data_IF_190740661337
#
_entry.id   IF_190740661337
#
_cell.length_a   1.000
_cell.length_b   1.000
_cell.length_c   1.000
_cell.angle_alpha   90.00
_cell.angle_beta   90.00
_cell.angle_gamma   90.00
#
_symmetry.space_group_name_H-M   'P 1'
#
loop_
_entity.id
_entity.type
_entity.pdbx_description
1 polymer ?
#
# COMPACT_ATOMS: atom_id res chain seq x y z
N UNK A 1 13.42 -76.79 50.33
CA UNK A 1 14.58 -77.90 49.43
C UNK A 1 15.46 -76.63 48.86
N UNK A 2 16.27 -76.37 48.97
CA UNK A 2 17.69 -75.99 48.12
C UNK A 2 16.91 -74.07 47.24
N UNK A 3 17.33 -72.98 48.46
CA UNK A 3 17.56 -72.12 47.88
C UNK A 3 19.07 -71.77 47.21
N UNK A 4 19.10 -71.26 45.53
CA UNK A 4 20.21 -70.57 44.91
C UNK A 4 20.02 -69.33 45.48
N UNK A 5 21.28 -68.45 46.50
CA UNK A 5 20.80 -66.77 46.58
C UNK A 5 22.28 -66.70 44.99
N UNK A 6 21.78 -65.23 44.13
CA UNK A 6 22.20 -65.13 43.48
C UNK A 6 22.84 -63.57 43.57
N UNK A 7 24.13 -63.94 43.88
CA UNK A 7 24.90 -62.48 44.19
C UNK A 7 24.89 -61.27 42.43
N UNK A 8 23.82 -60.03 43.05
CA UNK A 8 24.25 -59.35 41.69
C UNK A 8 25.41 -58.27 41.78
N UNK A 9 26.21 -58.45 41.57
CA UNK A 9 27.29 -57.33 41.32
C UNK A 9 27.33 -56.21 40.58
N UNK A 10 26.59 -54.77 41.13
CA UNK A 10 26.09 -53.33 40.43
C UNK A 10 27.70 -53.01 40.19
N UNK A 11 27.81 -53.00 38.87
CA UNK A 11 28.77 -52.25 38.19
C UNK A 11 28.44 -50.59 38.45
N UNK A 12 28.62 -49.87 38.97
CA UNK A 12 28.21 -48.29 38.93
C UNK A 12 29.35 -47.41 37.83
N UNK A 13 28.50 -47.17 36.84
CA UNK A 13 29.44 -46.57 35.64
C UNK A 13 28.92 -44.79 35.62
N UNK A 14 29.93 -44.66 35.88
CA UNK A 14 30.42 -42.88 36.62
C UNK A 14 30.39 -42.23 35.05
N UNK A 15 28.92 -41.65 34.66
CA UNK A 15 28.73 -41.21 33.36
C UNK A 15 29.91 -39.69 33.40
N UNK A 16 31.00 -39.46 32.89
CA UNK A 16 31.71 -38.15 33.10
C UNK A 16 31.06 -37.34 31.88
N UNK A 17 29.21 -36.97 32.17
CA UNK A 17 28.61 -35.89 31.09
C UNK A 17 30.65 -34.74 30.95
N UNK A 18 31.30 -34.98 29.90
CA UNK A 18 32.07 -33.72 28.69
C UNK A 18 30.27 -32.69 28.70
N UNK A 19 30.93 -31.58 29.67
CA UNK A 19 30.19 -30.35 28.82
C UNK A 19 30.69 -29.43 27.61
N UNK A 20 30.31 -30.18 26.56
CA UNK A 20 30.65 -29.60 25.50
C UNK A 20 30.26 -28.35 25.50
N UNK A 21 31.59 -26.85 25.77
CA UNK A 21 30.89 -25.89 25.78
C UNK A 21 29.93 -25.49 24.46
N UNK A 22 28.58 -25.40 24.49
CA UNK A 22 28.11 -24.80 23.63
C UNK A 22 28.88 -23.33 23.12
N UNK A 23 29.49 -23.67 21.66
CA UNK A 23 29.88 -22.42 20.89
C UNK A 23 28.89 -21.42 20.89
N UNK A 24 28.92 -20.14 21.10
CA UNK A 24 28.08 -19.39 21.15
C UNK A 24 27.33 -19.04 19.62
N UNK A 25 25.98 -18.86 19.58
CA UNK A 25 25.40 -18.88 18.57
C UNK A 25 25.72 -17.95 17.11
N UNK A 26 26.78 -18.33 15.73
CA UNK A 26 27.29 -17.48 14.70
C UNK A 26 26.43 -16.58 14.31
N UNK A 27 26.11 -15.31 15.05
CA UNK A 27 25.00 -14.32 14.73
C UNK A 27 25.21 -14.21 12.94
N UNK A 28 24.20 -14.23 12.32
CA UNK A 28 24.56 -13.58 11.00
C UNK A 28 25.34 -12.37 10.71
N UNK A 29 25.89 -12.49 9.77
CA UNK A 29 26.87 -11.04 9.33
C UNK A 29 26.02 -10.48 8.15
N UNK A 30 26.70 -9.55 7.98
CA UNK A 30 25.85 -8.50 6.86
C UNK A 30 25.73 -9.60 6.08
N UNK A 31 26.64 -9.94 5.30
CA UNK A 31 26.90 -10.66 4.36
C UNK A 31 25.45 -11.23 3.98
N UNK A 32 24.90 -11.95 4.87
CA UNK A 32 23.81 -12.78 4.91
C UNK A 32 22.70 -11.84 4.15
N UNK A 33 22.40 -10.64 3.97
CA UNK A 33 21.31 -9.46 3.64
C UNK A 33 21.25 -9.29 2.43
N UNK A 34 22.65 -9.32 2.09
CA UNK A 34 23.21 -8.52 0.20
C UNK A 34 24.29 -9.23 -0.44
N UNK A 35 23.72 -9.72 -1.55
CA UNK A 35 24.30 -10.13 -2.73
C UNK A 35 24.26 -8.95 -4.26
N UNK A 36 25.43 -8.33 -3.67
CA UNK A 36 25.66 -8.07 -5.27
C UNK A 36 25.41 -8.18 -6.66
N UNK A 37 25.60 -9.49 -7.13
CA UNK A 37 25.54 -9.88 -8.11
C UNK A 37 23.72 -10.37 -8.18
N UNK A 38 23.28 -10.99 -6.91
CA UNK A 38 22.24 -11.64 -7.33
C UNK A 38 21.08 -11.14 -6.54
N UNK A 39 21.54 -10.20 -5.80
CA UNK A 39 20.25 -9.62 -4.77
C UNK A 39 19.45 -8.55 -5.35
N UNK A 40 18.15 -8.44 -5.13
CA UNK A 40 16.90 -7.59 -5.39
C UNK A 40 17.73 -6.40 -5.54
N UNK A 41 17.59 -5.69 -6.78
CA UNK A 41 18.29 -4.03 -7.11
C UNK A 41 16.29 -3.26 -6.36
N UNK A 42 16.67 -1.77 -6.26
CA UNK A 42 15.59 -1.07 -5.82
C UNK A 42 14.63 -0.86 -6.92
N UNK A 43 15.32 -1.12 -8.64
CA UNK A 43 14.39 -0.84 -9.23
C UNK A 43 13.06 -2.29 -9.63
N UNK A 44 13.97 -3.22 -9.36
CA UNK A 44 13.08 -4.80 -9.35
C UNK A 44 12.36 -4.66 -8.41
N UNK A 45 12.84 -4.20 -6.93
CA UNK A 45 11.78 -4.17 -5.65
C UNK A 45 10.31 -3.34 -6.17
N UNK A 46 10.63 -2.32 -6.88
CA UNK A 46 9.14 -1.44 -7.31
C UNK A 46 8.48 -2.48 -8.27
N UNK A 47 9.12 -2.71 -9.46
CA UNK A 47 8.28 -3.51 -10.54
C UNK A 47 8.14 -5.04 -9.89
N UNK A 48 8.62 -5.76 -8.96
CA UNK A 48 7.72 -6.57 -7.84
C UNK A 48 6.34 -6.32 -7.47
N UNK A 49 6.84 -5.38 -6.72
CA UNK A 49 5.91 -4.52 -5.41
C UNK A 49 4.52 -4.21 -6.78
N UNK A 50 4.95 -3.87 -7.72
CA UNK A 50 3.71 -3.37 -8.85
C UNK A 50 2.86 -4.09 -9.42
N UNK A 51 3.25 -5.55 -9.69
CA UNK A 51 2.77 -6.62 -9.56
C UNK A 51 2.08 -7.58 -9.01
N UNK A 52 2.58 -7.82 -7.73
CA UNK A 52 2.55 -8.40 -6.79
C UNK A 52 1.62 -8.02 -5.50
N UNK A 53 1.84 -7.05 -5.02
CA UNK A 53 1.13 -6.40 -4.08
C UNK A 53 -0.46 -6.49 -3.91
N UNK A 54 -0.84 -6.64 -2.68
CA UNK A 54 -2.30 -7.88 -2.81
C UNK A 54 -3.39 -6.22 -3.20
N UNK A 55 -2.75 -5.29 -2.28
CA UNK A 55 -3.56 -4.45 -1.95
C UNK A 55 -3.33 -3.29 -3.11
N UNK A 56 -2.68 -3.26 -4.17
CA UNK A 56 -2.61 -2.42 -5.66
C UNK A 56 -3.41 -3.57 -6.48
N UNK A 57 -3.13 -4.85 -6.48
CA UNK A 57 -4.25 -5.71 -6.62
C UNK A 57 -5.40 -5.66 -6.62
N UNK A 58 -6.05 -5.44 -5.43
CA UNK A 58 -7.54 -5.41 -5.24
C UNK A 58 -7.60 -3.76 -5.26
N UNK A 59 -7.28 -2.56 -5.54
CA UNK A 59 -7.44 -1.39 -6.27
C UNK A 59 -7.70 -1.51 -7.46
N UNK A 60 -7.30 -2.00 -8.26
CA UNK A 60 -6.90 -2.69 -10.07
C UNK A 60 -8.33 -2.95 -9.88
N UNK A 61 -8.90 -3.94 -9.11
CA UNK A 61 -10.57 -4.59 -9.41
C UNK A 61 -11.69 -3.32 -8.70
N UNK A 62 -11.37 -2.01 -8.11
CA UNK A 62 -12.04 -1.10 -8.52
C UNK A 62 -12.45 -0.47 -9.95
N UNK A 63 -11.22 -0.28 -10.81
CA UNK A 63 -11.52 -0.57 -12.41
C UNK A 63 -12.70 -1.18 -13.13
N UNK A 64 -12.78 -2.44 -12.38
CA UNK A 64 -13.64 -3.41 -13.61
C UNK A 64 -14.82 -3.59 -12.73
N UNK A 65 -14.93 -2.71 -11.50
CA UNK A 65 -16.07 -2.62 -10.65
C UNK A 65 -17.01 -1.23 -11.28
N UNK A 66 -16.03 -0.22 -11.60
CA UNK A 66 -16.34 0.62 -12.16
C UNK A 66 -17.06 0.31 -13.74
N UNK A 67 -16.26 -0.19 -14.17
CA UNK A 67 -16.93 -0.61 -15.54
C UNK A 67 -17.97 -1.29 -15.74
N UNK A 68 -18.37 -2.22 -14.70
CA UNK A 68 -19.61 -3.41 -14.26
C UNK A 68 -20.71 -2.27 -14.03
N UNK A 69 -20.26 -0.72 -13.49
CA UNK A 69 -21.42 0.01 -13.19
C UNK A 69 -21.96 0.76 -14.40
N UNK A 70 -20.56 1.20 -14.86
CA UNK A 70 -21.04 1.42 -15.95
C UNK A 70 -22.13 0.92 -17.57
N UNK A 71 -21.57 -0.25 -17.60
CA UNK A 71 -22.54 -0.89 -18.51
C UNK A 71 -24.31 -1.15 -17.52
N UNK A 72 -24.07 -1.37 -16.28
CA UNK A 72 -25.24 -1.19 -15.79
C UNK A 72 -26.20 0.65 -16.08
N UNK A 73 -25.54 0.94 -15.82
CA UNK A 73 -25.95 2.24 -15.98
C UNK A 73 -26.52 2.88 -17.43
N UNK A 74 -25.79 1.50 -18.77
CA UNK A 74 -26.04 2.03 -20.30
C UNK A 74 -27.53 1.48 -20.27
N UNK A 75 -27.55 0.59 -19.62
CA UNK A 75 -28.97 -1.00 -19.63
C UNK A 75 -30.71 -0.02 -19.39
N UNK A 76 -31.14 -0.18 -20.48
CA UNK A 76 -32.79 0.28 -20.42
C UNK A 76 -33.50 -0.91 -19.52
N UNK A 77 -34.52 0.01 -18.82
CA UNK A 77 -35.25 -0.49 -17.96
C UNK A 77 -36.18 -1.98 -18.74
N UNK A 78 -35.86 -3.24 -17.94
CA UNK A 78 -36.73 -4.13 -18.77
C UNK A 78 -38.79 -3.72 -18.60
N UNK A 79 -39.03 -4.58 -19.59
CA UNK A 79 -40.49 -4.37 -19.80
C UNK A 79 -40.92 -5.13 -18.54
N UNK A 80 -42.41 -5.02 -18.21
CA UNK A 80 -42.54 -5.28 -16.78
C UNK A 80 -43.93 -6.32 -17.41
N UNK A 81 -44.04 -7.64 -17.10
CA UNK A 81 -45.36 -8.33 -17.48
C UNK A 81 -46.16 -8.57 -16.38
N UNK A 82 -47.52 -8.69 -16.61
CA UNK A 82 -48.63 -9.01 -15.14
C UNK A 82 -49.53 -9.57 -15.72
N UNK A 83 -49.64 -10.57 -14.96
CA UNK A 83 -50.71 -11.24 -15.01
C UNK A 83 -52.03 -11.14 -13.81
N UNK A 84 -53.20 -10.59 -14.12
CA UNK A 84 -54.27 -10.67 -13.13
C UNK A 84 -55.25 -11.68 -13.27
N UNK A 85 -55.86 -12.10 -12.45
CA UNK A 85 -57.16 -12.91 -12.51
C UNK A 85 -58.16 -12.30 -11.04
N UNK A 86 -59.24 -11.93 -11.54
CA UNK A 86 -60.51 -11.52 -10.75
C UNK A 86 -61.49 -12.11 -10.85
N UNK A 87 -62.17 -12.73 -9.66
CA UNK A 87 -63.23 -13.36 -9.99
C UNK A 87 -64.56 -13.07 -8.33
N UNK A 88 -65.62 -13.26 -8.99
CA UNK A 88 -66.75 -12.85 -8.01
C UNK A 88 -66.49 -14.08 -7.10
N UNK A 89 -66.75 -13.79 -5.96
CA UNK A 89 -66.87 -14.88 -4.82
C UNK A 89 -67.62 -15.82 -4.50
N UNK A 90 -69.09 -14.97 -5.16
CA UNK A 90 -70.74 -15.82 -5.61
C UNK A 90 -70.93 -15.45 -6.26
N UNK A 91 -70.33 -14.74 -7.45
CA UNK A 91 -71.09 -14.36 -8.60
C UNK A 91 -70.77 -14.81 -9.88
N UNK A 92 -71.21 -14.70 -11.20
CA UNK A 92 -70.40 -15.36 -12.18
C UNK A 92 -69.74 -14.26 -13.14
N UNK A 93 -69.08 -13.51 -12.60
CA UNK A 93 -68.41 -12.89 -13.22
C UNK A 93 -66.75 -13.28 -13.09
N UNK A 94 -65.89 -13.04 -14.19
CA UNK A 94 -64.59 -13.20 -14.13
C UNK A 94 -63.87 -12.38 -15.43
N UNK A 95 -62.63 -12.26 -14.59
CA UNK A 95 -61.91 -11.30 -15.69
C UNK A 95 -60.19 -11.97 -15.52
N UNK A 96 -59.61 -12.12 -16.68
CA UNK A 96 -57.99 -12.55 -16.71
C UNK A 96 -57.91 -11.24 -17.34
N UNK A 97 -56.52 -10.68 -17.03
CA UNK A 97 -56.18 -9.59 -17.88
C UNK A 97 -54.32 -9.84 -17.69
N UNK A 98 -54.08 -9.90 -19.01
CA UNK A 98 -52.54 -9.61 -19.38
C UNK A 98 -51.84 -8.08 -19.33
N UNK A 99 -51.07 -7.86 -19.00
CA UNK A 99 -50.37 -6.30 -19.41
C UNK A 99 -49.42 -6.20 -19.23
N UNK A 100 -48.71 -6.24 -20.35
CA UNK A 100 -47.15 -5.57 -20.71
C UNK A 100 -46.89 -4.05 -20.34
N UNK A 101 -45.79 -4.04 -19.58
CA UNK A 101 -45.81 -1.80 -19.41
C UNK A 101 -43.92 -2.13 -19.40
N UNK A 102 -43.58 -0.79 -20.50
CA UNK A 102 -42.39 -0.64 -20.81
C UNK A 102 -41.81 0.84 -20.14
N UNK A 103 -41.07 0.98 -19.55
CA UNK A 103 -40.58 3.02 -19.11
C UNK A 103 -39.91 2.66 -20.46
N UNK A 104 -39.75 4.09 -21.10
CA UNK A 104 -38.89 4.58 -22.15
C UNK A 104 -37.57 5.18 -22.31
N UNK A 105 -37.55 5.20 -20.43
CA UNK A 105 -36.05 6.57 -20.21
C UNK A 105 -35.48 7.37 -21.28
N UNK A 106 -36.32 8.47 -22.00
CA UNK A 106 -35.99 9.14 -22.97
C UNK A 106 -35.05 10.02 -22.85
N UNK A 107 -34.33 10.67 -21.46
CA UNK A 107 -33.76 11.73 -20.99
C UNK A 107 -32.58 11.24 -20.11
N UNK A 108 -32.95 10.17 -19.08
CA UNK A 108 -31.92 10.01 -18.23
C UNK A 108 -30.62 9.04 -18.55
N UNK A 109 -30.78 8.18 -18.88
CA UNK A 109 -29.91 6.99 -19.83
C UNK A 109 -28.21 7.57 -19.89
N UNK A 110 -28.30 8.68 -20.75
CA UNK A 110 -27.20 9.27 -21.25
C UNK A 110 -26.54 9.97 -19.89
N UNK A 111 -27.17 10.70 -19.37
CA UNK A 111 -26.71 11.37 -17.96
C UNK A 111 -25.97 10.06 -17.28
N UNK A 112 -27.11 9.12 -16.75
CA UNK A 112 -26.81 8.11 -16.30
C UNK A 112 -24.96 7.71 -16.71
N UNK A 113 -24.98 7.41 -17.69
CA UNK A 113 -23.81 7.03 -18.53
C UNK A 113 -22.54 7.80 -18.49
N UNK A 114 -22.71 9.75 -18.96
CA UNK A 114 -21.57 10.27 -18.42
C UNK A 114 -21.33 10.02 -17.09
N UNK A 115 -21.80 9.92 -16.13
CA UNK A 115 -21.20 9.98 -14.71
C UNK A 115 -20.80 8.57 -14.31
N UNK A 116 -21.10 7.74 -14.97
CA UNK A 116 -20.15 6.74 -14.64
C UNK A 116 -19.14 6.44 -15.66
N UNK A 117 -19.11 6.94 -16.65
CA UNK A 117 -17.66 6.81 -17.46
C UNK A 117 -16.72 7.89 -16.83
N UNK A 118 -17.20 9.47 -16.35
CA UNK A 118 -16.29 9.65 -15.50
C UNK A 118 -15.85 9.19 -14.11
N UNK A 119 -16.87 8.15 -13.47
CA UNK A 119 -16.60 7.25 -12.12
C UNK A 119 -15.19 5.87 -12.59
N UNK A 120 -15.19 5.30 -13.79
CA UNK A 120 -14.48 4.82 -14.67
C UNK A 120 -12.95 5.58 -14.44
N UNK A 121 -13.03 6.91 -15.15
CA UNK A 121 -11.75 7.80 -14.92
C UNK A 121 -11.27 8.31 -14.07
N UNK A 122 -11.71 8.44 -12.79
CA UNK A 122 -11.82 8.45 -11.44
C UNK A 122 -10.90 7.11 -10.54
N UNK A 123 -11.65 6.36 -11.17
CA UNK A 123 -11.07 5.20 -10.44
C UNK A 123 -9.48 4.73 -11.06
N UNK A 124 -9.66 4.83 -12.50
CA UNK A 124 -8.28 4.97 -12.89
C UNK A 124 -6.85 5.55 -12.41
N UNK A 125 -7.88 6.55 -11.88
CA UNK A 125 -6.60 8.28 -11.06
C UNK A 125 -6.31 7.63 -9.82
N UNK A 126 -7.11 7.11 -8.86
CA UNK A 126 -6.93 6.64 -7.62
C UNK A 126 -6.07 5.14 -7.55
N UNK A 127 -6.56 4.46 -8.27
CA UNK A 127 -5.23 3.30 -9.16
C UNK A 127 -3.57 4.30 -9.66
N UNK A 128 -3.56 4.66 -10.14
CA UNK A 128 -2.57 5.79 -10.76
C UNK A 128 -2.06 6.41 -8.81
N UNK A 129 -2.54 6.45 -8.41
CA UNK A 129 -1.91 8.05 -7.43
C UNK A 129 -1.56 6.81 -6.47
N UNK A 130 -2.74 5.63 -5.75
CA UNK A 130 -2.09 4.19 -5.19
C UNK A 130 -0.74 3.67 -5.78
N UNK A 131 -0.57 3.60 -7.10
CA UNK A 131 1.11 3.15 -7.48
C UNK A 131 2.03 3.99 -7.22
N UNK A 132 2.01 5.16 -7.05
CA UNK A 132 2.53 6.23 -6.69
C UNK A 132 3.27 6.08 -5.22
N UNK A 133 2.12 6.23 -4.45
CA UNK A 133 1.71 6.06 -2.96
C UNK A 133 3.22 4.54 -2.26
N UNK A 134 2.77 3.44 -3.23
CA UNK A 134 3.13 2.43 -3.25
C UNK A 134 4.46 2.51 -3.40
N UNK A 135 5.14 2.98 -4.27
CA UNK A 135 6.55 2.56 -5.42
C UNK A 135 7.60 3.60 -3.95
N UNK A 136 6.93 5.15 -3.29
CA UNK A 136 7.37 5.62 -2.30
C UNK A 136 7.77 4.51 -0.98
N UNK A 137 6.73 4.07 -1.05
CA UNK A 137 6.75 3.12 0.30
C UNK A 137 7.66 1.68 0.14
N UNK A 138 7.90 1.26 -0.76
CA UNK A 138 8.87 0.17 -1.25
C UNK A 138 10.43 1.06 -1.28
N UNK A 139 10.50 2.11 -1.77
CA UNK A 139 11.51 2.92 -1.71
C UNK A 139 11.91 3.01 -0.27
N UNK A 140 11.24 3.61 0.41
CA UNK A 140 11.01 3.97 2.05
C UNK A 140 11.61 2.59 2.91
N UNK A 141 11.28 1.34 2.54
CA UNK A 141 11.50 -0.16 2.90
C UNK A 141 12.67 -0.66 2.34
N UNK A 142 12.96 -0.29 1.81
CA UNK A 142 14.18 -0.74 1.03
C UNK A 142 15.40 -0.13 1.55
N UNK A 143 15.77 1.97 1.51
CA UNK A 143 16.51 2.40 2.52
C UNK A 143 16.42 1.78 3.48
N UNK A 144 15.73 1.56 4.67
CA UNK A 144 15.78 0.82 5.93
C UNK A 144 16.56 -0.12 6.06
N UNK A 145 16.21 -0.78 4.96
CA UNK A 145 17.36 -1.97 5.12
C UNK A 145 18.78 -1.88 4.81
N UNK A 146 18.71 -0.77 3.98
CA UNK A 146 20.42 -0.55 3.03
C UNK A 146 21.26 -0.10 4.80
N UNK A 147 20.40 0.99 5.42
CA UNK A 147 20.71 1.99 6.43
C UNK A 147 20.95 0.58 7.59
N UNK A 148 20.11 -0.36 7.95
CA UNK A 148 20.55 -1.28 8.92
C UNK A 148 21.80 -2.36 8.77
N UNK A 149 22.18 -2.35 7.26
CA UNK A 149 23.08 -3.67 6.89
C UNK A 149 23.98 -2.97 6.58
N UNK A 150 24.33 -1.74 6.40
CA UNK A 150 25.61 -0.37 6.45
C UNK A 150 26.12 -0.24 8.05
N UNK A 151 25.10 -0.33 9.03
CA UNK A 151 25.45 -0.18 10.60
C UNK A 151 26.15 -2.08 10.72
N UNK A 152 25.50 -2.56 10.36
CA UNK A 152 25.69 -3.87 10.55
C UNK A 152 27.13 -4.12 10.56
N UNK A 153 27.67 -3.93 8.93
CA UNK A 153 28.83 -4.16 8.55
C UNK A 153 29.76 -3.25 9.58
N UNK A 154 29.32 -2.18 10.28
CA UNK A 154 30.50 -1.14 10.80
C UNK A 154 30.27 -1.64 12.13
N UNK A 155 29.73 -2.05 12.44
CA UNK A 155 29.71 -3.56 13.87
C UNK A 155 30.35 -4.92 13.79
N UNK A 156 30.41 -5.10 12.64
CA UNK A 156 31.18 -6.74 12.02
C UNK A 156 32.63 -6.10 12.21
N UNK A 157 32.97 -4.93 11.60
CA UNK A 157 34.08 -4.67 11.17
C UNK A 157 34.88 -4.44 12.88
N UNK A 158 34.38 -3.64 13.71
CA UNK A 158 34.55 -3.28 14.91
C UNK A 158 34.46 -4.40 15.94
N UNK A 159 33.75 -4.96 15.85
CA UNK A 159 34.11 -6.49 16.82
C UNK A 159 35.13 -7.45 16.51
N UNK A 160 35.55 -7.62 15.00
CA UNK A 160 36.67 -8.20 14.56
C UNK A 160 37.74 -7.52 14.99
N UNK A 161 37.60 -6.29 14.67
CA UNK A 161 38.95 -5.57 14.99
C UNK A 161 39.55 -5.49 16.56
N UNK A 162 38.51 -5.16 17.37
CA UNK A 162 38.24 -5.30 19.32
C UNK A 162 38.91 -6.49 19.97
N UNK A 163 38.33 -7.48 19.21
CA UNK A 163 38.54 -8.98 19.59
C UNK A 163 40.09 -9.34 18.68
N UNK A 164 40.25 -8.81 17.97
CA UNK A 164 42.31 -9.19 17.89
C UNK A 164 42.92 -8.47 18.78
N UNK A 165 42.55 -6.92 18.88
CA UNK A 165 43.22 -6.47 20.19
C UNK A 165 43.23 -6.75 21.35
N UNK A 166 42.07 -7.59 21.89
CA UNK A 166 41.56 -8.42 23.06
C UNK A 166 42.52 -9.20 22.98
N UNK A 167 42.53 -10.11 22.20
CA UNK A 167 43.74 -11.10 22.13
C UNK A 167 45.03 -10.82 22.26
N UNK A 168 45.79 -9.93 21.43
CA UNK A 168 46.70 -9.19 21.73
C UNK A 168 46.86 -8.80 23.63
N UNK A 169 45.89 -8.34 23.71
CA UNK A 169 46.56 -7.70 25.38
C UNK A 169 46.31 -8.94 26.24
N UNK A 170 45.52 -10.41 26.02
CA UNK A 170 45.79 -11.20 26.85
C UNK A 170 46.62 -11.81 26.41
N UNK A 171 47.38 -12.14 25.61
CA UNK A 171 48.95 -12.63 25.27
C UNK A 171 50.16 -11.89 26.40
N UNK A 172 49.84 -10.47 25.88
CA UNK A 172 50.77 -9.19 26.82
C UNK A 172 50.69 -9.27 28.04
N UNK A 173 49.31 -9.62 28.48
CA UNK A 173 48.85 -10.09 30.20
C UNK A 173 49.47 -10.90 30.54
N UNK A 174 49.37 -12.26 29.86
CA UNK A 174 49.93 -13.72 30.63
C UNK A 174 51.12 -13.58 30.33
N UNK A 175 52.07 -12.64 29.60
CA UNK A 175 53.70 -12.66 29.76
C UNK A 175 54.35 -11.79 30.43
N UNK A 176 52.92 -11.17 30.93
CA UNK A 176 53.28 -10.20 32.40
C UNK A 176 53.65 -8.44 31.70
N UNK A 177 53.72 -8.60 30.68
CA UNK A 177 54.10 -7.29 29.70
C UNK A 177 53.46 -5.71 29.95
N UNK A 178 52.23 -6.65 29.83
CA UNK A 178 50.98 -5.27 30.49
C UNK A 178 50.35 -5.32 31.56
N UNK A 179 49.32 -4.58 31.93
CA UNK A 179 48.61 -4.40 33.08
C UNK A 179 47.23 -5.01 32.96
N UNK A 180 46.68 -6.09 34.13
CA UNK A 180 45.28 -6.86 33.59
C UNK A 180 44.46 -5.82 33.30
N UNK A 181 44.21 -4.42 33.52
CA UNK A 181 43.02 -4.00 33.93
C UNK A 181 43.00 -3.73 31.97
N UNK A 182 44.03 -3.18 31.38
CA UNK A 182 44.20 -3.18 29.67
C UNK A 182 43.19 -3.66 29.36
N UNK A 183 43.48 -4.92 29.11
CA UNK A 183 42.79 -6.34 28.72
C UNK A 183 41.42 -5.94 29.51
N UNK A 184 40.86 -5.71 30.64
CA UNK A 184 39.63 -6.39 30.88
C UNK A 184 38.93 -4.46 30.46
N UNK A 185 39.20 -3.71 30.90
CA UNK A 185 39.05 -2.57 29.36
C UNK A 185 38.50 -2.72 28.27
N UNK A 186 39.24 -3.51 27.21
CA UNK A 186 38.88 -3.92 25.69
C UNK A 186 37.85 -5.37 26.02
N UNK A 187 37.95 -5.93 27.26
CA UNK A 187 36.90 -6.96 27.49
C UNK A 187 35.50 -6.30 27.48
N UNK A 188 35.56 -5.19 28.04
CA UNK A 188 33.85 -4.29 28.43
C UNK A 188 33.91 -3.67 26.93
N UNK A 189 34.47 -3.18 26.69
CA UNK A 189 34.50 -3.15 25.21
C UNK A 189 33.87 -4.08 23.99
N UNK A 190 34.64 -4.92 24.36
CA UNK A 190 34.17 -5.66 22.68
C UNK A 190 33.04 -6.62 23.24
N UNK A 191 32.13 -6.78 24.83
CA UNK A 191 30.84 -7.45 24.98
C UNK A 191 30.07 -6.41 24.69
N UNK A 192 30.16 -5.13 24.96
CA UNK A 192 29.64 -3.90 24.63
C UNK A 192 29.05 -3.67 22.91
N UNK A 193 29.98 -3.82 22.09
CA UNK A 193 30.12 -3.73 20.80
C UNK A 193 29.39 -4.82 20.00
N UNK A 194 29.37 -6.64 20.74
CA UNK A 194 29.14 -7.67 20.81
C UNK A 194 27.05 -7.63 20.83
N UNK A 195 27.16 -6.89 22.16
CA UNK A 195 25.60 -6.75 22.03
C UNK A 195 24.80 -5.73 21.49
N UNK A 196 25.59 -4.56 21.02
CA UNK A 196 25.14 -3.52 19.87
C UNK A 196 24.99 -4.28 19.07
N UNK A 197 26.12 -5.46 18.02
CA UNK A 197 26.03 -6.01 16.94
C UNK A 197 24.54 -7.01 16.66
N UNK A 198 24.36 -7.40 17.89
CA UNK A 198 23.22 -8.11 18.00
C UNK A 198 21.72 -7.86 17.68
N UNK A 199 22.14 -6.39 18.68
CA UNK A 199 20.51 -5.74 18.33
C UNK A 199 20.35 -5.07 16.49
N UNK A 200 21.33 -5.28 16.07
CA UNK A 200 21.52 -4.66 14.93
C UNK A 200 21.22 -5.87 13.63
N UNK A 201 21.43 -6.98 14.42
CA UNK A 201 21.17 -8.04 13.66
C UNK A 201 19.22 -8.04 13.99
N UNK A 202 18.88 -7.80 14.31
CA UNK A 202 17.24 -7.94 15.45
C UNK A 202 16.58 -7.12 14.14
N UNK A 203 17.22 -5.67 13.98
CA UNK A 203 17.40 -4.39 13.56
C UNK A 203 16.87 -4.92 11.72
N UNK A 204 17.69 -5.76 11.42
CA UNK A 204 18.52 -6.30 9.60
C UNK A 204 16.99 -7.09 9.26
N UNK A 205 16.69 -8.15 10.42
CA UNK A 205 15.70 -8.87 10.42
C UNK A 205 13.87 -8.25 10.26
N UNK A 206 14.30 -7.70 11.36
CA UNK A 206 12.74 -6.89 11.39
C UNK A 206 12.62 -5.81 9.55
N UNK A 207 13.42 -4.91 9.92
CA UNK A 207 13.26 -4.01 8.38
C UNK A 207 13.12 -5.15 7.39
N UNK A 208 14.19 -6.30 6.75
CA UNK A 208 13.70 -7.06 5.76
C UNK A 208 12.02 -7.54 5.82
N UNK A 209 11.49 -7.82 6.94
CA UNK A 209 10.53 -8.43 6.72
C UNK A 209 9.72 -7.48 6.87
N UNK A 210 9.45 -6.42 7.12
CA UNK A 210 8.90 -5.29 6.58
C UNK A 210 9.16 -4.32 5.03
N UNK A 211 9.85 -4.82 4.56
CA UNK A 211 10.41 -4.89 2.92
C UNK A 211 9.83 -5.94 2.34
N UNK A 212 9.64 -7.43 2.60
CA UNK A 212 8.82 -8.43 2.23
C UNK A 212 7.39 -8.01 2.44
N UNK A 213 6.44 -7.88 2.97
CA UNK A 213 5.43 -7.13 3.43
C UNK A 213 4.90 -6.18 2.50
N UNK A 214 5.81 -4.95 1.93
CA UNK A 214 5.35 -4.31 1.03
C UNK A 214 5.37 -4.96 -0.46
N UNK A 215 6.49 -5.76 -0.57
CA UNK A 215 7.34 -6.50 -2.04
C UNK A 215 5.12 -7.25 -1.99
N UNK A 216 4.98 -7.69 -1.14
CA UNK A 216 3.72 -8.87 -1.28
C UNK A 216 4.29 -10.30 -0.85
N UNK A 217 5.33 -10.61 -0.40
CA UNK A 217 5.80 -11.35 -0.26
C UNK A 217 5.68 -12.03 1.23
N UNK A 218 5.77 -13.27 1.17
CA UNK A 218 5.29 -14.35 2.68
C UNK A 218 6.86 -13.65 3.56
N UNK A 219 6.50 -13.60 5.08
CA UNK A 219 7.85 -13.11 5.84
C UNK A 219 9.06 -13.95 5.99
N UNK A 220 9.27 -15.77 5.61
CA UNK A 220 10.03 -16.36 5.15
C UNK A 220 10.52 -16.79 4.39
N UNK A 221 10.19 -16.04 2.91
CA UNK A 221 10.89 -15.83 1.44
C UNK A 221 12.29 -15.28 1.78
N UNK A 222 13.34 -16.17 0.94
CA UNK A 222 14.33 -15.91 0.62
C UNK A 222 14.72 -14.48 -0.07
N UNK A 223 15.08 -13.28 0.59
CA UNK A 223 15.20 -11.92 -0.05
C UNK A 223 16.66 -11.55 0.45
N UNK A 224 17.54 -11.12 -0.17
CA UNK A 224 19.00 -9.98 -0.68
C UNK A 224 18.97 -8.96 -1.28
N UNK A 225 19.27 -7.95 -0.79
CA UNK A 225 19.27 -6.69 -1.22
C UNK A 225 20.84 -6.41 -1.92
N UNK A 226 20.68 -5.87 -3.37
CA UNK A 226 21.80 -5.76 -3.95
C UNK A 226 22.64 -4.59 -3.73
N UNK A 227 22.20 -3.31 -3.42
CA UNK A 227 22.61 -2.14 -3.62
C UNK A 227 23.11 -1.55 -2.40
N UNK A 228 24.25 -0.53 -1.90
CA UNK A 228 24.76 -0.36 -0.64
C UNK A 228 23.97 1.17 -0.82
N UNK A 229 23.90 1.58 0.27
CA UNK A 229 23.16 2.80 0.75
C UNK A 229 23.77 3.96 -0.16
N UNK A 230 25.33 3.83 0.32
CA UNK A 230 26.01 4.99 -0.67
C UNK A 230 25.82 4.94 -2.10
N UNK A 231 25.74 4.11 -3.20
CA UNK A 231 25.63 4.14 -4.09
C UNK A 231 24.13 4.50 -4.91
N UNK A 232 23.32 3.89 -4.24
CA UNK A 232 22.11 4.86 -4.48
C UNK A 232 21.74 5.80 -4.02
N UNK A 233 22.04 6.43 -3.09
CA UNK A 233 22.18 8.29 -2.60
C UNK A 233 23.03 8.92 -3.50
N UNK A 234 24.33 8.50 -4.30
CA UNK A 234 25.23 8.87 -5.23
C UNK A 234 24.49 8.69 -6.54
N UNK A 235 23.65 7.32 -7.05
CA UNK A 235 23.57 7.98 -8.40
C UNK A 235 21.98 8.53 -8.72
N UNK A 236 21.87 8.60 -7.38
CA UNK A 236 19.84 9.28 -7.63
C UNK A 236 20.71 10.80 -7.52
N UNK A 237 21.62 11.55 -6.81
CA UNK A 237 22.20 12.78 -6.46
C UNK A 237 22.33 12.82 -8.16
N UNK A 238 22.81 12.43 -8.99
CA UNK A 238 23.19 12.77 -10.07
C UNK A 238 22.21 12.93 -10.89
N UNK A 239 21.41 12.13 -10.78
CA UNK A 239 20.06 12.26 -11.58
C UNK A 239 19.33 13.50 -12.20
N UNK A 240 19.49 14.63 -10.95
CA UNK A 240 18.24 15.46 -10.73
C UNK A 240 18.48 16.92 -11.28
N UNK A 241 19.64 16.92 -12.36
CA UNK A 241 19.73 18.20 -12.79
C UNK A 241 18.97 18.75 -13.82
N UNK A 242 18.04 17.68 -14.18
CA UNK A 242 16.74 18.04 -15.74
C UNK A 242 15.33 19.05 -15.14
N UNK A 243 14.95 18.96 -13.80
CA UNK A 243 13.06 19.37 -13.71
C UNK A 243 12.91 20.11 -13.20
N UNK A 244 13.84 21.48 -12.29
CA UNK A 244 13.57 22.38 -11.91
C UNK A 244 12.63 23.81 -12.29
N UNK A 245 12.21 23.46 -13.47
CA UNK A 245 11.50 25.02 -14.13
C UNK A 245 10.10 24.67 -14.08
N UNK A 246 9.07 23.35 -14.03
CA UNK A 246 7.83 23.19 -14.46
C UNK A 246 7.22 22.78 -12.90
N UNK A 247 7.19 23.68 -11.72
CA UNK A 247 6.42 23.46 -10.87
C UNK A 247 4.92 23.37 -10.62
N UNK A 248 4.06 24.22 -11.54
CA UNK A 248 2.87 23.74 -11.52
C UNK A 248 2.92 22.90 -12.86
N UNK A 249 3.01 22.85 -13.72
CA UNK A 249 2.74 21.74 -14.94
C UNK A 249 3.21 20.04 -13.80
N UNK A 250 4.14 19.77 -13.36
CA UNK A 250 4.18 18.57 -12.25
C UNK A 250 3.20 18.69 -10.98
N UNK A 251 2.64 19.16 -10.69
CA UNK A 251 1.76 19.39 -9.93
C UNK A 251 0.33 19.09 -10.70
N UNK A 252 -0.06 19.80 -11.68
CA UNK A 252 -1.08 19.35 -12.05
C UNK A 252 -1.35 17.90 -13.29
N UNK A 253 -0.01 17.48 -12.97
CA UNK A 253 0.01 16.20 -13.63
C UNK A 253 -0.14 15.09 -12.31
N UNK A 254 0.17 15.29 -11.51
CA UNK A 254 -0.34 14.03 -10.24
C UNK A 254 -1.18 13.67 -10.00
N UNK A 255 -1.44 12.53 -9.65
CA UNK A 255 -2.46 11.44 -9.71
C UNK A 255 -3.40 12.00 -8.64
N UNK A 256 -3.04 12.07 -7.64
CA UNK A 256 -4.13 12.63 -6.83
C UNK A 256 -4.74 14.43 -6.90
N UNK A 257 -4.13 15.01 -7.28
CA UNK A 257 -4.35 16.23 -7.85
C UNK A 257 -5.71 15.71 -9.28
N UNK A 258 -5.58 15.16 -9.90
CA UNK A 258 -5.92 14.47 -10.90
C UNK A 258 -7.45 14.26 -10.78
N UNK A 259 -7.52 13.05 -9.50
CA UNK A 259 -8.36 12.37 -8.92
C UNK A 259 -9.27 13.50 -8.50
N UNK A 260 -8.93 14.12 -8.11
CA UNK A 260 -9.40 15.43 -7.01
C UNK A 260 -9.77 16.00 -8.12
N UNK A 261 -9.47 16.66 -9.27
CA UNK A 261 -9.81 17.32 -10.65
C UNK A 261 -11.03 16.62 -11.17
N UNK A 262 -11.18 15.31 -11.24
CA UNK A 262 -11.88 14.05 -12.07
C UNK A 262 -13.33 14.14 -10.83
N UNK A 263 -13.28 14.21 -9.59
CA UNK A 263 -14.59 14.24 -8.46
C UNK A 263 -15.59 15.64 -8.50
N UNK A 264 -14.67 16.53 -8.86
CA UNK A 264 -15.00 17.74 -9.63
C UNK A 264 -16.23 17.53 -11.22
N UNK A 265 -15.07 16.57 -12.07
CA UNK A 265 -15.89 16.39 -13.16
C UNK A 265 -17.08 15.32 -12.90
N UNK A 266 -17.28 14.66 -12.05
CA UNK A 266 -18.49 13.75 -11.69
C UNK A 266 -19.50 14.19 -11.31
N UNK A 267 -18.70 15.33 -9.97
CA UNK A 267 -20.35 16.38 -9.54
C UNK A 267 -21.01 17.17 -10.51
N UNK A 268 -19.90 17.49 -11.78
CA UNK A 268 -20.63 18.13 -12.42
C UNK A 268 -22.15 17.39 -13.87
N UNK A 269 -21.27 16.35 -13.96
CA UNK A 269 -22.26 15.18 -14.27
C UNK A 269 -23.62 14.70 -13.76
N UNK A 270 -22.80 14.76 -12.65
CA UNK A 270 -24.39 14.43 -11.48
C UNK A 270 -25.32 15.56 -11.33
N UNK A 271 -25.12 17.09 -11.47
CA UNK A 271 -26.24 18.08 -12.10
C UNK A 271 -26.87 17.79 -13.33
N UNK A 272 -26.33 17.35 -13.72
CA UNK A 272 -26.92 17.38 -15.40
C UNK A 272 -27.87 15.92 -15.18
N UNK A 273 -27.52 15.11 -14.65
CA UNK A 273 -27.79 14.09 -14.10
C UNK A 273 -29.42 14.02 -13.52
N UNK A 274 -29.31 14.71 -12.62
CA UNK A 274 -30.40 15.43 -10.97
C UNK A 274 -31.73 16.45 -12.33
N UNK A 275 -30.71 16.70 -13.14
CA UNK A 275 -31.82 17.78 -14.02
C UNK A 275 -32.05 17.44 -14.93
N UNK A 276 -32.41 16.09 -15.21
CA UNK A 276 -32.46 15.45 -16.63
C UNK A 276 -33.65 14.42 -15.83
N UNK A 277 -33.30 13.69 -14.62
CA UNK A 277 -34.53 13.34 -13.28
C UNK A 277 -35.44 14.08 -13.35
N UNK A 278 -35.39 15.34 -13.41
CA UNK A 278 -36.41 15.98 -12.99
C UNK A 278 -37.68 16.75 -13.97
N UNK A 279 -37.37 15.81 -15.49
CA UNK A 279 -37.97 16.12 -16.42
C UNK A 279 -39.39 15.05 -16.50
N UNK A 280 -39.63 14.96 -17.34
CA UNK A 280 -40.94 13.89 -17.50
C UNK A 280 -40.97 12.77 -18.14
N UNK A 281 -41.35 11.59 -17.12
CA UNK A 281 -41.59 10.08 -17.45
C UNK A 281 -42.33 9.74 -18.77
N UNK A 282 -42.20 8.75 -19.54
CA UNK A 282 -43.07 8.09 -20.41
C UNK A 282 -43.13 6.63 -20.42
N UNK A 283 -44.10 6.14 -19.79
CA UNK A 283 -44.19 4.56 -19.90
C UNK A 283 -45.25 4.48 -21.17
N UNK A 284 -44.99 3.57 -21.75
CA UNK A 284 -46.16 2.80 -22.62
C UNK A 284 -46.25 1.16 -22.21
N UNK A 285 -47.80 1.14 -22.42
CA UNK A 285 -48.67 0.12 -22.14
C UNK A 285 -48.91 -0.97 -23.00
N UNK A 286 -49.54 -1.99 -23.10
CA UNK A 286 -50.60 -2.44 -23.73
C UNK A 286 -50.83 -3.97 -22.73
N UNK A 287 -52.56 -4.27 -22.80
CA UNK A 287 -52.95 -5.12 -22.05
C UNK A 287 -54.10 -5.69 -23.00
N UNK A 288 -54.27 -6.73 -22.67
CA UNK A 288 -55.17 -7.71 -23.14
C UNK A 288 -56.35 -8.38 -21.75
N UNK A 289 -57.18 -8.24 -22.04
CA UNK A 289 -58.38 -8.82 -20.96
C UNK A 289 -59.32 -9.46 -21.44
N UNK A 290 -59.58 -10.75 -21.06
CA UNK A 290 -60.43 -11.51 -21.47
C UNK A 290 -61.67 -11.21 -20.18
N UNK A 291 -62.63 -10.89 -20.24
CA UNK A 291 -64.15 -10.98 -19.61
C UNK A 291 -65.11 -11.53 -19.72
N UNK A 292 -65.67 -12.41 -18.80
CA UNK A 292 -67.14 -12.64 -18.69
C UNK A 292 -67.88 -12.32 -17.70
N UNK A 293 -68.93 -12.17 -18.50
CA UNK A 293 -70.21 -10.89 -17.78
C UNK A 293 -70.96 -11.49 -17.34
N UNK A 294 -72.08 -11.85 -16.75
CA UNK A 294 -73.27 -12.36 -16.00
C UNK A 294 -74.04 -10.73 -16.21
N UNK A 295 -75.24 -11.35 -17.10
CA UNK A 295 -76.15 -10.03 -17.19
C UNK A 295 -77.51 -10.26 -16.23
N UNK A 296 -77.84 -9.22 -15.79
CA UNK A 296 -79.19 -9.75 -14.89
C UNK A 296 -80.40 -9.66 -15.70
N UNK A 297 -80.83 -9.57 -16.97
CA UNK A 297 -81.60 -10.33 -18.12
C UNK A 297 -81.44 -11.77 -18.07
N UNK A 298 -82.71 -12.38 -18.43
CA UNK A 298 -83.10 -13.76 -18.79
C UNK A 298 -83.01 -13.97 -20.08
N UNK A 299 -81.96 -14.48 -20.89
CA UNK A 299 -82.70 -15.61 -22.17
C UNK A 299 -83.11 -16.62 -22.49
N UNK A 300 -83.59 -16.81 -23.49
CA UNK A 300 -84.22 -18.75 -23.60
C UNK A 300 -82.89 -19.63 -24.20
N UNK A 301 -82.98 -20.23 -22.89
CA UNK A 301 -81.51 -21.53 -23.25
C UNK A 301 -81.99 -22.57 -24.69
N UNK A 302 -81.19 -23.22 -25.62
CA UNK A 302 -81.28 -24.38 -26.66
C UNK A 302 -82.68 -25.06 -25.76
N UNK A 303 -82.23 -25.18 -24.33
CA UNK A 303 -83.33 -26.35 -23.79
C UNK A 303 -84.88 -25.26 -23.44
N UNK A 304 -85.20 -24.40 -23.87
CA UNK A 304 -86.49 -23.57 -23.40
C UNK A 304 -86.21 -23.21 -22.23
N UNK A 305 -85.30 -23.27 -21.40
CA UNK A 305 -85.80 -22.60 -20.37
C UNK A 305 -85.21 -21.47 -20.07
N UNK A 306 -85.39 -20.24 -18.79
CA UNK A 306 -84.48 -19.20 -18.79
C UNK A 306 -83.20 -19.20 -18.11
N UNK A 307 -82.07 -18.90 -18.70
CA UNK A 307 -81.04 -18.57 -17.95
C UNK A 307 -80.61 -17.30 -18.10
N UNK A 308 -79.94 -17.09 -17.17
CA UNK A 308 -78.87 -15.51 -17.33
C UNK A 308 -77.80 -15.74 -18.36
N UNK A 309 -78.16 -14.84 -18.76
CA UNK A 309 -77.34 -14.05 -20.20
C UNK A 309 -75.91 -14.12 -19.56
N UNK A 310 -74.84 -14.51 -20.41
CA UNK A 310 -73.75 -14.69 -20.53
C UNK A 310 -72.86 -14.39 -21.70
N UNK A 311 -71.93 -13.52 -21.41
CA UNK A 311 -70.97 -13.18 -22.66
C UNK A 311 -69.69 -13.33 -22.56
N UNK A 312 -68.69 -13.31 -23.29
CA UNK A 312 -66.95 -13.26 -23.25
C UNK A 312 -67.03 -12.39 -24.13
N UNK A 313 -65.96 -10.99 -23.29
CA UNK A 313 -65.68 -10.09 -24.26
C UNK A 313 -64.24 -10.00 -23.87
N UNK A 314 -63.88 -9.31 -25.09
CA UNK A 314 -61.93 -9.30 -25.15
C UNK A 314 -61.47 -7.93 -25.39
N UNK A 315 -60.82 -7.37 -24.92
CA UNK A 315 -60.41 -6.16 -24.91
C UNK A 315 -59.06 -6.27 -25.06
N UNK A 316 -58.60 -5.45 -26.25
CA UNK A 316 -57.07 -4.89 -26.51
C UNK A 316 -56.81 -3.12 -26.28
N UNK A 317 -56.46 -2.87 -25.19
CA UNK A 317 -56.14 -1.57 -25.01
C UNK A 317 -54.18 -1.46 -25.20
N UNK A 318 -54.21 -0.08 -25.60
CA UNK A 318 -52.53 0.29 -25.58
C UNK A 318 -52.56 1.50 -25.52
N UNK A 319 -51.78 2.29 -24.75
CA UNK A 319 -51.24 3.66 -24.08
C UNK A 319 -50.14 3.97 -24.31
N UNK A 320 -50.04 5.10 -23.55
CA UNK A 320 -48.72 5.78 -22.75
C UNK A 320 -49.30 6.39 -21.40
N UNK A 321 -48.42 6.40 -20.64
CA UNK A 321 -48.78 7.53 -19.07
C UNK A 321 -47.45 8.37 -18.79
N UNK A 322 -47.77 9.34 -19.00
CA UNK A 322 -47.03 10.07 -19.09
C UNK A 322 -47.10 10.92 -17.49
N UNK A 323 -45.91 11.25 -16.99
CA UNK A 323 -45.58 11.77 -15.65
C UNK A 323 -44.97 12.92 -15.59
N UNK A 324 -45.63 14.40 -15.63
CA UNK A 324 -45.30 15.49 -15.49
C UNK A 324 -45.19 16.25 -14.24
N UNK A 325 -43.67 16.62 -14.18
CA UNK A 325 -43.64 17.26 -12.76
C UNK A 325 -44.02 18.65 -12.54
N UNK A 326 -44.79 18.51 -12.41
CA UNK A 326 -45.46 19.69 -11.92
C UNK A 326 -44.98 20.81 -10.68
N UNK A 327 -44.81 19.84 -9.68
CA UNK A 327 -43.94 20.57 -8.51
C UNK A 327 -42.92 19.82 -8.16
N UNK A 328 -43.11 18.84 -8.23
CA UNK A 328 -41.04 18.17 -7.89
C UNK A 328 -40.64 18.13 -9.24
N UNK A 329 -39.74 19.24 -9.68
CA UNK A 329 -38.62 19.06 -10.81
C UNK A 329 -37.13 18.47 -10.50
N UNK A 330 -36.75 17.93 -8.95
CA UNK A 330 -35.94 17.56 -8.99
C UNK A 330 -35.08 18.44 -7.84
N UNK A 331 -35.68 19.96 -7.42
CA UNK A 331 -35.07 20.60 -7.29
C UNK A 331 -33.93 20.27 -6.05
N UNK A 332 -34.36 19.76 -4.93
CA UNK A 332 -33.71 19.00 -4.08
C UNK A 332 -32.48 18.46 -4.02
N UNK A 333 -32.30 17.34 -5.34
CA UNK A 333 -31.12 16.69 -5.83
C UNK A 333 -30.05 17.71 -6.71
N UNK A 334 -30.63 18.36 -6.91
CA UNK A 334 -30.30 19.53 -8.08
C UNK A 334 -29.27 20.66 -7.17
N UNK A 335 -30.00 21.07 -5.85
CA UNK A 335 -28.97 21.83 -4.92
C UNK A 335 -28.06 21.08 -3.87
N UNK A 336 -28.24 19.51 -3.94
CA UNK A 336 -27.31 18.75 -3.33
C UNK A 336 -26.25 18.48 -4.41
N UNK A 337 -26.35 18.13 -6.09
CA UNK A 337 -25.20 17.92 -6.55
C UNK A 337 -24.64 19.27 -6.68
N UNK A 338 -25.18 20.35 -6.77
CA UNK A 338 -24.78 21.87 -6.98
C UNK A 338 -23.68 22.10 -5.51
N UNK A 339 -24.34 21.74 -4.45
CA UNK A 339 -23.26 21.82 -3.02
C UNK A 339 -22.01 20.76 -3.18
N UNK A 340 -22.28 19.23 -3.57
CA UNK A 340 -21.22 18.29 -3.91
C UNK A 340 -20.02 19.23 -4.98
N UNK A 341 -20.83 19.85 -5.82
CA UNK A 341 -19.41 20.08 -6.77
C UNK A 341 -18.94 21.33 -6.51
N UNK A 342 -19.47 22.12 -5.87
CA UNK A 342 -18.69 23.26 -4.68
C UNK A 342 -17.57 22.43 -3.57
N UNK A 343 -18.06 21.45 -3.09
CA UNK A 343 -17.60 20.51 -2.54
C UNK A 343 -16.19 20.23 -2.86
N UNK A 344 -16.16 19.76 -4.15
CA UNK A 344 -15.30 18.62 -4.66
C UNK A 344 -14.41 19.94 -5.22
N UNK A 345 -14.63 20.76 -5.70
CA UNK A 345 -13.57 22.09 -6.38
C UNK A 345 -13.31 22.41 -5.19
N UNK A 346 -13.44 22.83 -3.89
CA UNK A 346 -12.77 23.12 -2.74
C UNK A 346 -11.48 22.09 -2.08
N UNK A 347 -12.23 20.58 -2.56
CA UNK A 347 -10.87 20.05 -2.03
C UNK A 347 -10.20 19.99 -3.19
N UNK A 348 -10.21 19.96 -4.29
CA UNK A 348 -9.74 20.12 -5.59
C UNK A 348 -8.27 20.81 -5.26
N UNK A 349 -8.80 22.54 -4.79
CA UNK A 349 -7.66 23.73 -4.25
C UNK A 349 -7.17 23.01 -3.21
N UNK A 350 -7.44 22.50 -2.19
CA UNK A 350 -6.91 22.09 -0.95
C UNK A 350 -5.41 21.11 -1.57
N UNK A 351 -6.16 20.26 -2.37
CA UNK A 351 -5.04 19.12 -3.25
C UNK A 351 -4.34 19.35 -3.64
N UNK A 352 -4.21 21.04 -4.85
CA UNK A 352 -3.54 21.33 -5.15
C UNK A 352 -2.30 22.37 -4.55
N UNK A 353 -3.00 22.89 -3.21
CA UNK A 353 -2.19 23.56 -2.02
C UNK A 353 -1.48 22.74 -1.36
N UNK A 354 -1.66 21.34 -1.38
CA UNK A 354 -1.14 20.41 -0.38
C UNK A 354 -0.07 19.46 -1.18
N UNK A 355 -0.03 19.69 -2.24
CA UNK A 355 0.65 19.52 -3.62
C UNK A 355 1.79 20.27 -3.65
N UNK A 356 1.66 21.72 -3.56
CA UNK A 356 2.78 22.32 -3.95
C UNK A 356 3.70 22.47 -2.51
N UNK A 357 3.10 22.55 -1.42
CA UNK A 357 3.74 22.93 0.07
C UNK A 357 4.74 21.08 0.06
N UNK A 358 4.03 20.42 -0.78
CA UNK A 358 4.98 18.98 -0.64
C UNK A 358 6.05 18.88 -1.25
N UNK A 359 5.50 19.52 -2.32
CA UNK A 359 7.09 19.57 -3.36
C UNK A 359 7.91 20.80 -3.05
N UNK A 360 7.75 22.40 -2.29
CA UNK A 360 8.57 22.78 -1.89
C UNK A 360 9.42 22.58 -0.38
N UNK A 361 8.84 21.92 0.06
CA UNK A 361 9.47 21.23 1.31
C UNK A 361 10.17 19.97 1.18
N UNK A 362 9.84 18.75 -0.35
CA UNK A 362 10.75 18.10 -0.43
C UNK A 362 12.09 18.82 -0.95
N UNK A 363 12.08 19.65 -2.15
CA UNK A 363 13.03 20.33 -2.79
C UNK A 363 13.86 20.74 -1.82
N UNK A 364 13.42 21.61 -0.68
CA UNK A 364 14.00 21.97 0.59
C UNK A 364 14.79 20.78 1.59
N UNK A 365 14.36 19.62 1.80
CA UNK A 365 14.83 18.56 2.10
C UNK A 365 16.01 18.23 1.68
N UNK A 366 15.24 18.02 0.29
CA UNK A 366 16.81 16.90 -0.35
C UNK A 366 17.80 17.61 -0.79
N UNK A 367 18.00 19.43 -1.05
CA UNK A 367 18.91 20.01 -1.11
C UNK A 367 20.11 20.04 0.03
N UNK A 368 19.10 20.34 1.38
CA UNK A 368 19.97 20.65 2.65
C UNK A 368 20.71 18.80 3.05
N UNK A 369 20.09 18.02 2.63
CA UNK A 369 20.54 16.50 2.25
C UNK A 369 21.14 16.00 2.04
N UNK A 370 21.82 16.39 1.12
CA UNK A 370 22.70 16.19 -0.10
C UNK A 370 23.97 16.96 0.39
N UNK A 371 24.12 18.03 0.98
CA UNK A 371 24.91 19.16 1.55
C UNK A 371 25.22 18.52 2.43
N UNK A 372 24.60 17.80 3.63
CA UNK A 372 25.04 17.09 4.74
C UNK A 372 25.70 15.98 4.57
N UNK A 373 25.58 15.07 3.33
CA UNK A 373 26.13 14.02 2.49
C UNK A 373 27.58 14.43 1.90
N UNK A 374 27.79 15.41 1.78
CA UNK A 374 29.01 16.24 1.14
C UNK A 374 29.95 16.59 2.15
N UNK A 375 29.39 16.94 3.23
CA UNK A 375 30.40 17.79 4.35
C UNK A 375 30.84 16.54 4.80
N UNK A 376 30.19 14.66 5.01
CA UNK A 376 30.79 14.23 5.57
C UNK A 376 31.68 13.34 4.71
N UNK A 377 31.23 13.02 3.26
CA UNK A 377 31.75 12.67 2.71
C UNK A 377 33.48 13.24 2.06
N UNK A 378 33.20 14.49 1.73
CA UNK A 378 34.56 15.47 1.64
C UNK A 378 35.75 15.63 2.96
N UNK A 379 35.59 14.70 3.63
CA UNK A 379 37.11 14.82 4.91
C UNK A 379 36.22 14.46 6.07
N UNK A 380 35.27 14.66 7.11
CA UNK A 380 35.44 14.05 8.19
C UNK A 380 35.23 12.79 8.49
N UNK A 381 34.69 11.86 7.65
CA UNK A 381 34.80 10.16 7.65
C UNK A 381 36.37 9.99 7.67
N UNK A 382 36.58 10.48 6.51
CA UNK A 382 38.28 10.01 6.33
C UNK A 382 39.58 10.26 7.41
N UNK A 383 38.82 11.63 8.04
CA UNK A 383 39.61 12.15 8.79
C UNK A 383 39.78 11.25 10.07
N UNK A 384 38.28 10.83 10.62
CA UNK A 384 37.87 9.79 11.88
C UNK A 384 38.50 8.42 11.24
N UNK A 385 38.82 8.04 10.13
CA UNK A 385 39.45 6.45 9.95
C UNK A 385 40.85 6.74 9.80
N UNK A 386 41.71 7.75 9.81
CA UNK A 386 42.91 8.19 9.68
C UNK A 386 42.98 8.19 11.09
N UNK A 387 42.47 8.90 11.84
CA UNK A 387 42.85 9.23 13.18
C UNK A 387 42.74 8.28 14.34
N UNK A 388 41.87 7.62 13.76
CA UNK A 388 41.74 5.79 14.71
C UNK A 388 42.50 5.04 14.04
N UNK A 389 42.75 4.79 13.13
CA UNK A 389 44.28 4.06 12.69
C UNK A 389 45.80 4.53 13.06
N UNK A 390 45.95 5.86 12.99
CA UNK A 390 46.99 6.54 14.05
C UNK A 390 47.10 6.31 15.10
N UNK A 391 46.44 6.49 16.40
CA UNK A 391 46.01 6.06 17.05
C UNK A 391 46.01 4.83 17.73
N UNK A 392 45.80 3.73 16.79
CA UNK A 392 45.61 2.13 17.01
C UNK A 392 47.46 1.83 16.64
N UNK A 393 47.85 2.39 16.06
CA UNK A 393 49.59 2.18 15.26
C UNK A 393 50.21 2.62 16.62
N UNK A 394 50.25 3.73 17.39
CA UNK A 394 50.63 4.68 18.07
C UNK A 394 50.48 3.79 19.52
N UNK A 395 49.29 3.23 19.61
CA UNK A 395 49.43 2.17 21.26
C UNK A 395 50.25 0.41 20.99
N UNK A 396 50.53 0.25 19.43
CA UNK A 396 50.76 -0.58 18.96
C UNK A 396 52.85 -0.71 19.21
N UNK A 397 52.77 0.56 19.69
CA UNK A 397 54.34 0.96 19.68
C UNK A 397 54.32 1.57 20.97
N UNK A 398 53.82 1.21 21.87
CA UNK A 398 53.75 1.69 23.62
C UNK A 398 53.55 2.79 23.77
N UNK A 399 53.01 4.32 22.64
CA UNK A 399 53.05 5.49 22.59
C UNK A 399 51.90 6.12 23.52
N UNK A 400 50.59 5.50 23.45
CA UNK A 400 49.40 6.07 24.16
C UNK A 400 48.91 5.10 24.62
N UNK A 401 47.87 5.19 25.44
CA UNK A 401 46.97 4.41 26.35
C UNK A 401 46.15 3.43 25.96
N UNK A 402 45.13 2.62 26.44
CA UNK A 402 44.21 1.63 25.93
C UNK A 402 42.95 2.79 25.77
N UNK A 403 43.32 3.87 26.92
CA UNK A 403 42.02 4.41 26.98
C UNK A 403 42.01 5.52 25.52
N UNK A 404 43.21 6.11 25.31
CA UNK A 404 42.84 6.93 24.00
C UNK A 404 42.55 6.22 22.96
N UNK A 405 42.93 4.96 22.76
CA UNK A 405 42.57 3.97 21.43
C UNK A 405 41.09 3.94 21.62
N UNK A 406 40.07 3.79 23.19
CA UNK A 406 38.88 3.89 23.18
C UNK A 406 38.26 4.74 23.01
N UNK A 407 38.64 5.53 23.03
CA UNK A 407 38.37 7.55 23.10
C UNK A 407 38.30 7.75 21.58
N UNK A 408 39.14 7.36 20.19
CA UNK A 408 39.16 7.84 19.64
C UNK A 408 38.22 6.65 18.42
N UNK A 409 38.21 5.41 19.05
CA UNK A 409 37.20 4.61 18.17
C UNK A 409 35.55 5.27 18.79
N UNK A 410 35.35 5.77 19.53
CA UNK A 410 34.00 6.16 20.03
C UNK A 410 33.75 7.65 18.85
N UNK A 411 34.68 8.75 19.23
CA UNK A 411 35.10 9.49 18.01
C UNK A 411 34.67 8.57 16.44
N UNK A 412 34.90 7.70 16.23
CA UNK A 412 34.66 7.35 14.83
C UNK A 412 33.84 6.58 14.36
N UNK A 413 33.25 5.96 15.91
CA UNK A 413 31.65 5.21 15.91
C UNK A 413 30.98 6.20 15.42
N UNK A 414 30.62 7.82 16.20
CA UNK A 414 29.76 8.88 16.46
C UNK A 414 30.15 9.09 14.82
N UNK A 415 31.14 9.80 14.22
CA UNK A 415 31.21 10.12 12.84
C UNK A 415 30.97 9.00 11.84
N UNK A 416 30.77 7.79 11.65
CA UNK A 416 30.54 6.96 10.90
C UNK A 416 29.05 6.72 10.70
N UNK A 417 28.51 6.13 11.95
CA UNK A 417 26.77 6.45 13.05
C UNK A 417 26.16 8.35 12.16
N UNK A 418 26.64 8.97 11.99
CA UNK A 418 26.33 10.70 11.64
C UNK A 418 26.25 10.38 10.12
N UNK A 419 27.47 9.96 9.33
CA UNK A 419 27.27 9.84 8.08
C UNK A 419 26.10 8.84 7.77
N UNK A 420 25.94 7.22 8.09
CA UNK A 420 24.80 6.54 7.91
C UNK A 420 23.80 7.52 7.92
N UNK A 421 23.54 8.43 9.01
CA UNK A 421 22.38 9.00 9.28
C UNK A 421 22.03 10.35 8.16
N UNK A 422 23.26 11.20 7.76
CA UNK A 422 23.63 11.70 6.30
C UNK A 422 22.51 11.21 5.31
N UNK A 423 23.54 9.75 5.36
CA UNK A 423 22.91 9.31 3.61
C UNK A 423 21.22 8.63 4.08
N UNK A 424 21.23 7.86 5.15
CA UNK A 424 19.51 7.99 5.39
C UNK A 424 18.66 8.97 4.83
N UNK A 425 19.03 10.02 5.64
CA UNK A 425 17.87 11.50 4.94
C UNK A 425 18.29 11.66 3.68
N UNK A 426 19.33 11.79 3.11
CA UNK A 426 19.21 11.78 2.21
C UNK A 426 18.69 11.27 0.78
N UNK A 427 18.45 10.15 1.66
CA UNK A 427 17.54 9.01 0.43
C UNK A 427 16.11 9.15 1.06
N UNK A 428 15.67 9.19 2.24
CA UNK A 428 14.36 9.75 2.59
C UNK A 428 14.03 10.75 1.75
N UNK A 429 14.96 11.94 1.40
CA UNK A 429 14.43 13.13 1.55
C UNK A 429 14.09 13.26 -0.08
N UNK A 430 15.21 12.29 -0.99
CA UNK A 430 15.05 12.10 -2.25
C UNK A 430 13.61 11.28 -2.49
N UNK A 431 13.53 10.44 -2.24
CA UNK A 431 12.09 9.25 -1.96
C UNK A 431 10.79 10.31 -1.93
N UNK A 432 10.70 11.54 -0.96
CA UNK A 432 9.83 11.83 -0.89
C UNK A 432 9.76 13.18 -1.89
N UNK A 433 10.88 13.64 -2.60
CA UNK A 433 10.96 14.51 -3.86
C UNK A 433 10.66 14.01 -4.97
N UNK A 434 10.56 12.32 -5.64
CA UNK A 434 9.93 11.62 -6.04
C UNK A 434 8.82 11.62 -6.37
N UNK A 435 8.33 11.30 -5.01
CA UNK A 435 6.82 11.16 -4.50
C UNK A 435 6.12 12.53 -4.75
N UNK A 436 6.70 13.58 -4.39
CA UNK A 436 6.35 15.02 -4.64
C UNK A 436 6.13 15.16 -6.36
N UNK A 437 7.18 14.69 -6.89
CA UNK A 437 7.31 15.23 -8.18
C UNK A 437 5.91 13.94 -9.32
N UNK A 438 5.72 13.19 -8.46
CA UNK A 438 4.81 12.07 -8.96
C UNK A 438 5.81 11.22 -9.73
N UNK A 439 6.57 11.03 -10.06
CA UNK A 439 7.73 10.08 -10.78
C UNK A 439 7.15 8.99 -10.45
N UNK A 440 6.58 7.83 -10.95
CA UNK A 440 6.18 6.56 -10.87
C UNK A 440 6.90 5.57 -11.84
N UNK A 441 8.01 5.87 -12.34
CA UNK A 441 8.84 4.69 -12.74
C UNK A 441 10.46 4.45 -11.86
#
# INVERSE_FOLDING_TARGET
MNARTRVGLVMLATLVATAAAAQPPAWPSATRYVDPVNGLSLEQAIAHALEQEPSLRAARTQIDVAQGMRMQSALRPNPTVSFERREEPQGMDNQTMVSLEWPLDLFRRDARVAVADRQVAAAELAVADRQRLLIANVRARYGDVLTVVRDLRLFDDLVAATGRQHDLLRARVDEGATAPLDRDLVTVELRRLESERVLQVGRAEAALIELKRVLGMQPDAALMVRDSLEDVVLRESAATASSANDASRIIEQRADVREAAAQVDIAGAKIERAEREGRFDVNVFANYARMNNGFPQLGVAPSGGLTPIRSVFHYVAAGATVTVPLRNHNQGEIAAARAEQNGAALTHEAARLAATTELAAARARDDYARQAVTIYSSGAQGLARHNLAVVEQSFQLGRVTVFDVLTERRRYIEVERGYTDALRGAFEARTALNQAIGEGR
#
